data_IF_759736680738
#
_entry.id   IF_759736680738
#
_cell.length_a   1.000
_cell.length_b   1.000
_cell.length_c   1.000
_cell.angle_alpha   90.00
_cell.angle_beta   90.00
_cell.angle_gamma   90.00
#
_symmetry.space_group_name_H-M   'P 1'
#
loop_
_entity.id
_entity.type
_entity.pdbx_description
1 polymer ?
#
# COMPACT_ATOMS: atom_id res chain seq x y z
N UNK A 1 8.55 38.70 31.92
CA UNK A 1 7.08 38.26 30.97
C UNK A 1 7.45 37.79 30.01
N UNK A 2 7.11 36.62 29.87
CA UNK A 2 6.34 35.79 28.39
C UNK A 2 7.11 36.84 27.14
N UNK A 3 7.46 36.24 25.57
CA UNK A 3 7.43 34.67 25.29
C UNK A 3 7.69 34.89 23.98
N UNK A 4 8.40 33.86 23.26
CA UNK A 4 8.03 32.89 22.86
C UNK A 4 8.90 32.33 21.37
N UNK A 5 9.53 31.20 21.64
CA UNK A 5 9.57 30.60 20.28
C UNK A 5 9.15 30.20 19.23
N UNK A 6 9.44 30.02 17.99
CA UNK A 6 7.90 29.86 16.81
C UNK A 6 8.71 29.08 15.62
N UNK A 7 9.85 28.40 15.92
CA UNK A 7 10.09 27.19 14.69
C UNK A 7 9.25 26.01 14.53
N UNK A 8 7.91 26.86 13.60
CA UNK A 8 6.90 25.94 13.11
C UNK A 8 7.65 25.23 12.06
N UNK A 9 8.42 23.96 12.34
CA UNK A 9 8.67 22.93 11.27
C UNK A 9 7.60 22.02 11.53
N UNK A 10 6.68 21.91 10.92
CA UNK A 10 5.64 20.80 10.71
C UNK A 10 6.65 19.69 9.88
N UNK A 11 7.59 18.71 10.64
CA UNK A 11 7.42 17.43 10.10
C UNK A 11 6.26 17.15 10.24
N UNK A 12 5.82 16.24 9.42
CA UNK A 12 4.76 15.74 8.74
C UNK A 12 5.54 14.06 9.98
N UNK A 13 4.77 13.43 10.48
CA UNK A 13 4.72 12.45 11.17
C UNK A 13 5.34 11.53 10.25
N UNK A 14 7.32 11.13 9.98
CA UNK A 14 7.63 10.46 9.34
C UNK A 14 6.97 9.09 10.12
N UNK A 15 5.83 7.98 9.36
CA UNK A 15 5.33 6.78 9.93
C UNK A 15 6.73 5.89 10.27
N UNK A 16 7.08 5.91 11.47
CA UNK A 16 7.61 5.03 12.37
C UNK A 16 7.19 3.91 11.70
N UNK A 17 7.45 2.76 10.60
CA UNK A 17 7.13 2.40 10.24
C UNK A 17 8.19 1.45 11.22
N UNK A 18 7.95 0.93 12.31
CA UNK A 18 8.23 0.55 13.13
C UNK A 18 8.55 -1.02 12.60
N UNK A 19 9.36 -1.10 12.37
CA UNK A 19 10.27 -2.48 12.68
C UNK A 19 10.54 -3.53 13.76
N UNK A 20 8.98 -3.50 14.49
CA UNK A 20 9.08 -4.81 14.76
C UNK A 20 9.47 -5.80 13.85
N UNK A 21 10.75 -6.36 14.21
CA UNK A 21 11.50 -6.87 13.35
C UNK A 21 11.10 -8.41 13.07
N UNK A 22 10.06 -8.60 12.32
CA UNK A 22 9.65 -9.45 11.89
C UNK A 22 11.13 -10.36 10.74
N UNK A 23 11.55 -11.46 11.83
CA UNK A 23 12.38 -12.03 11.34
C UNK A 23 11.97 -12.91 10.49
N UNK A 24 12.46 -13.15 9.44
CA UNK A 24 12.54 -13.72 8.48
C UNK A 24 13.49 -14.76 8.11
N UNK A 25 12.79 -16.39 8.11
CA UNK A 25 14.54 -17.25 8.21
C UNK A 25 13.96 -18.08 6.82
N UNK A 26 14.28 -19.64 6.79
CA UNK A 26 13.98 -20.34 5.97
C UNK A 26 12.53 -21.06 6.39
N UNK A 27 12.34 -21.15 7.71
CA UNK A 27 11.11 -22.00 8.11
C UNK A 27 10.04 -21.33 7.49
N UNK A 28 9.82 -19.86 7.98
CA UNK A 28 8.52 -18.93 7.53
C UNK A 28 8.85 -18.44 6.08
N UNK A 29 9.68 -17.93 5.41
CA UNK A 29 9.55 -17.21 4.37
C UNK A 29 9.07 -17.49 3.63
N UNK A 30 8.31 -18.25 3.08
CA UNK A 30 7.29 -18.96 2.20
C UNK A 30 5.72 -18.68 2.48
N UNK A 31 5.74 -18.94 4.22
CA UNK A 31 4.22 -18.22 4.79
C UNK A 31 4.26 -16.69 5.08
N UNK A 32 5.04 -16.29 5.06
CA UNK A 32 5.34 -14.50 4.99
C UNK A 32 5.24 -14.26 3.91
N UNK A 33 5.63 -14.94 2.52
CA UNK A 33 5.73 -14.04 1.31
C UNK A 33 4.50 -14.56 1.10
N UNK A 34 3.68 -15.63 1.26
CA UNK A 34 2.72 -15.89 0.98
C UNK A 34 1.32 -14.45 1.44
N UNK A 35 1.83 -14.35 2.82
CA UNK A 35 1.06 -13.08 3.66
C UNK A 35 0.67 -11.90 3.09
N UNK A 36 1.95 -11.63 2.40
CA UNK A 36 2.11 -10.51 2.21
C UNK A 36 1.83 -10.01 0.21
N UNK A 37 1.63 -11.30 -0.24
CA UNK A 37 1.39 -11.81 -1.39
C UNK A 37 -0.42 -11.04 -1.65
N UNK A 38 -0.97 -11.93 -0.43
CA UNK A 38 -2.68 -11.91 -0.52
C UNK A 38 -2.83 -10.49 -0.50
N UNK A 39 -2.21 -9.91 0.31
CA UNK A 39 -2.45 -8.39 0.87
C UNK A 39 -2.44 -7.53 0.15
N UNK A 40 -0.80 -7.88 -0.84
CA UNK A 40 -0.98 -7.08 -2.22
C UNK A 40 -1.97 -7.27 -2.95
N UNK A 41 -2.46 -8.36 -3.16
CA UNK A 41 -3.86 -8.72 -3.99
C UNK A 41 -4.78 -8.05 -3.93
N UNK A 42 -5.34 -8.04 -2.05
CA UNK A 42 -6.64 -7.83 -2.04
C UNK A 42 -6.31 -6.28 -2.05
N UNK A 43 -4.87 -5.55 -2.06
CA UNK A 43 -5.25 -4.00 -1.54
C UNK A 43 -5.42 -3.53 -3.38
N UNK A 44 -4.88 -4.33 -3.81
CA UNK A 44 -4.80 -4.47 -5.42
C UNK A 44 -6.68 -4.21 -6.01
N UNK A 45 -6.72 -5.30 -5.54
CA UNK A 45 -9.16 -4.80 -5.78
C UNK A 45 -9.60 -4.10 -5.21
N UNK A 46 -9.27 -3.90 -3.95
CA UNK A 46 -9.93 -2.59 -3.11
C UNK A 46 -9.61 -1.45 -3.80
N UNK A 47 -8.53 -1.18 -4.19
CA UNK A 47 -8.19 0.03 -5.16
C UNK A 47 -9.06 0.03 -6.53
N UNK A 48 -9.01 -1.40 -7.02
CA UNK A 48 -9.79 -1.06 -8.52
C UNK A 48 -11.22 -0.53 -7.95
N UNK A 49 -12.01 -1.56 -7.36
CA UNK A 49 -13.19 -1.42 -6.66
C UNK A 49 -13.59 0.15 -6.32
N UNK A 50 -12.43 1.13 -5.30
CA UNK A 50 -13.16 2.30 -4.54
C UNK A 50 -12.30 3.11 -5.44
N UNK A 51 -11.71 2.78 -7.01
CA UNK A 51 -11.46 4.03 -7.86
C UNK A 51 -12.35 4.69 -8.58
N UNK A 52 -13.69 4.18 -8.95
CA UNK A 52 -14.55 4.53 -9.22
C UNK A 52 -15.29 5.34 -8.42
N UNK A 53 -15.60 4.76 -7.65
CA UNK A 53 -15.96 5.27 -6.41
C UNK A 53 -15.20 6.80 -5.39
N UNK A 54 -14.46 7.18 -5.91
CA UNK A 54 -13.17 7.98 -5.53
C UNK A 54 -13.46 9.41 -6.24
N UNK A 55 -14.28 9.02 -7.56
CA UNK A 55 -15.00 10.33 -8.34
C UNK A 55 -15.94 10.99 -7.97
N UNK A 56 -15.38 12.38 -7.53
CA UNK A 56 -16.45 13.16 -6.74
C UNK A 56 -17.21 14.09 -8.06
N UNK A 57 -18.19 13.87 -8.14
CA UNK A 57 -19.15 15.05 -8.86
C UNK A 57 -19.37 16.87 -8.02
N UNK A 58 -19.48 17.18 -9.33
CA UNK A 58 -20.29 18.75 -8.48
C UNK A 58 -21.39 18.35 -7.80
N UNK A 59 -21.32 19.19 -6.35
CA UNK A 59 -22.25 19.06 -5.39
C UNK A 59 -23.92 19.93 -6.07
N UNK A 60 -23.88 20.86 -6.89
CA UNK A 60 -24.20 21.60 -8.03
C UNK A 60 -23.15 22.50 -9.32
N UNK A 61 -24.46 22.93 -10.19
CA UNK A 61 -23.33 23.35 -11.58
C UNK A 61 -23.44 24.79 -10.87
N UNK A 62 -22.81 24.87 -10.07
CA UNK A 62 -22.52 26.56 -9.42
C UNK A 62 -20.66 26.27 -9.28
N UNK A 63 -20.07 27.79 -9.81
CA UNK A 63 -18.82 27.59 -9.91
C UNK A 63 -17.89 27.29 -8.47
N UNK A 64 -18.70 27.31 -7.37
CA UNK A 64 -18.37 26.90 -6.00
C UNK A 64 -18.19 25.44 -6.36
N UNK A 65 -18.81 24.52 -6.28
CA UNK A 65 -19.18 23.08 -6.69
C UNK A 65 -18.38 22.67 -7.55
N UNK A 66 -18.02 23.12 -8.72
CA UNK A 66 -17.44 22.23 -9.81
C UNK A 66 -15.79 22.78 -9.63
N UNK A 67 -15.38 23.64 -8.72
CA UNK A 67 -14.10 23.90 -8.27
C UNK A 67 -14.07 23.19 -6.78
N UNK A 68 -14.43 22.64 -6.25
CA UNK A 68 -14.58 21.98 -4.90
C UNK A 68 -14.62 20.75 -5.69
N UNK A 69 -15.02 19.74 -6.63
CA UNK A 69 -14.81 18.62 -7.17
C UNK A 69 -14.06 18.27 -8.11
N UNK A 70 -13.27 19.30 -8.75
CA UNK A 70 -11.97 19.15 -9.22
C UNK A 70 -11.02 19.16 -8.58
N UNK A 71 -11.02 20.01 -7.12
CA UNK A 71 -9.70 19.93 -6.04
C UNK A 71 -9.98 18.51 -5.66
N UNK A 72 -10.78 17.84 -5.12
CA UNK A 72 -10.90 17.20 -4.71
C UNK A 72 -10.67 15.57 -5.80
N UNK A 73 -10.52 15.59 -6.67
CA UNK A 73 -10.72 14.76 -7.90
C UNK A 73 -8.96 14.77 -8.45
N UNK A 74 -8.30 15.79 -7.97
CA UNK A 74 -7.42 16.37 -8.41
C UNK A 74 -6.18 15.59 -7.38
N UNK A 75 -6.42 15.48 -6.15
CA UNK A 75 -5.46 14.99 -4.90
C UNK A 75 -6.24 13.45 -4.69
N UNK A 76 -7.70 12.72 -4.82
CA UNK A 76 -7.87 11.65 -4.88
C UNK A 76 -7.30 10.88 -5.92
N UNK A 77 -7.56 11.15 -7.26
CA UNK A 77 -7.59 10.11 -8.62
C UNK A 77 -6.27 11.03 -9.33
N UNK A 78 -6.23 11.86 -9.50
CA UNK A 78 -5.97 12.47 -10.88
C UNK A 78 -4.25 13.20 -10.86
N UNK A 79 -3.88 13.91 -10.19
CA UNK A 79 -2.31 14.37 -9.77
C UNK A 79 -1.25 12.88 -9.72
N UNK A 80 -0.48 12.99 -10.09
CA UNK A 80 0.54 11.72 -9.45
C UNK A 80 0.89 11.45 -8.22
N UNK A 81 0.62 12.64 -7.23
CA UNK A 81 0.99 11.95 -5.81
C UNK A 81 -0.53 11.82 -5.65
N UNK A 82 -1.80 11.31 -6.32
CA UNK A 82 -2.98 11.30 -5.31
C UNK A 82 -2.69 10.10 -4.56
N UNK A 83 -4.22 10.03 -3.84
CA UNK A 83 -4.02 9.25 -2.97
C UNK A 83 -4.30 7.48 -3.30
N UNK A 84 -4.96 7.41 -4.63
CA UNK A 84 -4.58 6.07 -5.17
C UNK A 84 -3.22 5.86 -5.64
N UNK A 85 -2.84 6.57 -6.08
CA UNK A 85 -1.63 6.41 -6.88
C UNK A 85 -0.45 5.81 -5.41
N UNK A 86 -0.93 6.96 -4.20
CA UNK A 86 0.05 6.15 -3.25
C UNK A 86 -0.22 4.89 -2.65
N UNK A 87 -1.81 4.60 -2.84
CA UNK A 87 -1.81 3.23 -2.66
C UNK A 87 -1.35 2.53 -3.20
N UNK A 88 -1.50 2.54 -4.99
CA UNK A 88 -0.95 1.73 -5.86
C UNK A 88 0.34 1.84 -5.61
N UNK A 89 1.08 2.52 -5.72
CA UNK A 89 2.73 2.52 -4.93
C UNK A 89 3.09 1.26 -3.75
N UNK A 90 2.13 1.66 -2.52
CA UNK A 90 2.49 0.73 -1.55
C UNK A 90 1.96 -1.09 -2.28
N UNK A 91 0.78 -1.13 -3.15
CA UNK A 91 1.25 -2.38 -3.22
C UNK A 91 1.97 -3.21 -4.12
N UNK A 92 2.33 -1.99 -4.68
CA UNK A 92 3.92 -2.37 -5.52
C UNK A 92 4.92 -2.54 -4.34
N UNK A 93 4.88 -1.76 -3.92
CA UNK A 93 6.35 -2.44 -2.28
C UNK A 93 6.41 -3.72 -2.02
N UNK A 94 4.57 -4.22 -1.66
CA UNK A 94 4.52 -5.54 -1.30
C UNK A 94 4.74 -6.17 -2.27
N UNK A 95 4.39 -5.94 -3.13
CA UNK A 95 4.46 -6.84 -4.11
C UNK A 95 6.13 -7.30 -4.37
N UNK A 96 6.93 -6.34 -4.78
CA UNK A 96 8.59 -6.26 -4.97
C UNK A 96 8.88 -6.86 -3.38
N UNK A 97 8.20 -6.55 -2.12
CA UNK A 97 8.87 -7.37 -1.05
C UNK A 97 8.56 -9.01 -1.07
N UNK A 98 7.38 -9.21 -1.75
CA UNK A 98 7.56 -11.12 -2.33
C UNK A 98 8.39 -11.55 -3.13
N UNK A 99 8.78 -10.74 -4.02
CA UNK A 99 9.88 -10.72 -5.01
C UNK A 99 11.03 -11.07 -4.27
N UNK A 100 11.79 -10.37 -3.56
CA UNK A 100 12.91 -10.58 -2.55
C UNK A 100 12.99 -11.86 -1.64
N UNK A 101 11.62 -11.73 -1.03
CA UNK A 101 11.30 -13.03 -0.42
C UNK A 101 11.62 -14.27 -1.26
N UNK A 102 11.08 -14.23 -2.26
CA UNK A 102 11.36 -15.52 -3.11
C UNK A 102 12.63 -15.40 -3.68
N UNK A 103 13.74 -14.93 -3.60
CA UNK A 103 14.96 -14.51 -3.83
C UNK A 103 15.85 -15.16 -2.48
N UNK A 104 15.16 -15.11 -1.75
CA UNK A 104 15.62 -15.46 -0.39
C UNK A 104 15.92 -16.99 -0.19
N UNK A 105 13.98 -17.54 -0.34
CA UNK A 105 14.09 -18.49 -0.03
C UNK A 105 14.80 -19.67 -1.33
N UNK A 106 15.28 -18.84 -2.17
CA UNK A 106 16.12 -19.55 -3.27
C UNK A 106 17.39 -19.67 -2.72
N UNK A 107 17.88 -18.61 -1.82
CA UNK A 107 19.17 -19.33 -1.11
C UNK A 107 19.10 -20.09 0.09
N UNK A 108 18.09 -20.64 0.26
CA UNK A 108 17.49 -21.19 1.50
C UNK A 108 17.71 -23.05 1.12
N UNK A 109 17.34 -22.94 -0.62
CA UNK A 109 17.57 -23.84 -1.13
C UNK A 109 15.85 -24.53 -1.80
N UNK A 110 15.08 -23.80 -1.75
CA UNK A 110 13.66 -23.91 -2.04
C UNK A 110 13.62 -23.77 -3.79
N UNK A 111 12.84 -24.82 -4.45
CA UNK A 111 13.02 -25.02 -5.70
C UNK A 111 11.92 -23.71 -6.66
N UNK A 112 11.51 -23.62 -7.65
CA UNK A 112 10.59 -22.65 -8.11
C UNK A 112 9.26 -23.21 -7.98
N UNK A 113 9.21 -24.54 -7.94
CA UNK A 113 8.06 -25.77 -7.89
C UNK A 113 7.55 -25.60 -6.25
N UNK A 114 8.46 -25.20 -5.29
CA UNK A 114 8.15 -25.02 -4.02
C UNK A 114 7.39 -23.29 -3.61
N UNK A 115 8.36 -22.81 -4.03
CA UNK A 115 7.82 -21.25 -4.29
C UNK A 115 6.45 -21.31 -5.19
N UNK A 116 5.87 -21.83 -6.17
CA UNK A 116 4.96 -21.72 -6.86
C UNK A 116 3.53 -22.27 -5.80
N UNK A 117 4.56 -23.79 -5.58
CA UNK A 117 3.44 -24.40 -5.04
C UNK A 117 2.46 -23.76 -3.23
N UNK A 118 3.44 -22.77 -2.68
CA UNK A 118 3.31 -22.39 -1.45
C UNK A 118 2.47 -20.78 -1.76
N UNK A 119 2.89 -20.22 -2.89
CA UNK A 119 2.09 -18.66 -3.42
C UNK A 119 1.10 -19.08 -4.08
N UNK A 120 0.64 -20.12 -4.78
CA UNK A 120 -0.40 -20.33 -5.70
C UNK A 120 -1.76 -21.28 -5.11
N UNK A 121 -1.52 -21.33 -3.93
CA UNK A 121 -2.18 -22.46 -2.33
C UNK A 121 -3.75 -21.05 -2.13
N UNK A 122 -4.55 -21.88 -1.72
CA UNK A 122 -5.96 -21.19 -1.34
C UNK A 122 -5.73 -19.96 -0.64
N UNK A 123 -5.98 -18.84 -1.15
CA UNK A 123 -5.71 -17.49 -0.02
C UNK A 123 -6.08 -17.48 1.08
N UNK A 124 -5.65 -17.52 1.93
CA UNK A 124 -5.95 -17.92 3.40
C UNK A 124 -7.14 -16.66 3.93
N UNK A 125 -8.20 -17.13 4.68
CA UNK A 125 -9.32 -16.47 4.71
C UNK A 125 -8.75 -15.62 5.82
N UNK A 126 -8.75 -14.29 5.56
CA UNK A 126 -8.35 -12.97 6.86
C UNK A 126 -9.62 -13.59 8.00
N UNK A 127 -8.92 -13.55 9.59
CA UNK A 127 -9.34 -13.38 10.78
C UNK A 127 -10.07 -11.90 10.85
#
# INVERSE_FOLDING_TARGET
MHEGNGTGGTSLPSAAGGSAGFKVNEDNVLQIARAVQDQAKWLYAEIDACSRDMQTEPARQDPVSKDVAKALNRKLVDDPDSYINRAIAYAEELSQAVEQMKAAAKTYGFTDQDITTALNGPVSPRV
#
